data_IF_662229784403
#
_entry.id   IF_662229784403
#
_cell.length_a   1.000
_cell.length_b   1.000
_cell.length_c   1.000
_cell.angle_alpha   90.00
_cell.angle_beta   90.00
_cell.angle_gamma   90.00
#
_symmetry.space_group_name_H-M   'P 1'
#
loop_
_entity.id
_entity.type
_entity.pdbx_description
1 polymer ?
2 polymer ?
3 non-polymer ?
4 non-polymer ?
5 water ?
#
loop_
_entity_poly.entity_id
_entity_poly.type
_entity_poly.pdbx_seq_one_letter_code
_entity_poly.pdbx_strand_id
2 'polydeoxyribonucleotide' '(DT)(DT)(DT)(DT)(DT)(DT)(DT)' ?
#
# COMPACT_ATOMS: atom_id res chain seq x y z
N UNK A 3 15.32 -1.65 17.30
CA UNK A 3 14.45 -2.57 18.05
C UNK A 3 13.09 -1.94 18.33
N UNK A 4 13.09 -0.76 18.97
CA UNK A 4 11.83 -0.06 19.15
C UNK A 4 11.30 0.47 17.82
N UNK A 5 12.21 0.89 16.93
CA UNK A 5 11.86 1.35 15.60
C UNK A 5 11.31 0.25 14.71
N UNK A 6 11.47 -1.01 15.09
CA UNK A 6 10.96 -2.12 14.31
C UNK A 6 9.68 -2.72 14.88
N UNK A 7 9.08 -2.08 15.90
CA UNK A 7 7.77 -2.47 16.37
C UNK A 7 6.72 -2.28 15.28
N UNK A 8 5.55 -2.88 15.49
CA UNK A 8 4.40 -2.77 14.60
C UNK A 8 3.16 -2.35 15.38
N UNK A 9 2.34 -1.48 14.79
CA UNK A 9 1.09 -0.99 15.39
C UNK A 9 -0.05 -1.70 14.68
N UNK A 10 -0.58 -2.74 15.29
CA UNK A 10 -1.67 -3.49 14.69
C UNK A 10 -2.98 -2.81 14.98
N UNK A 11 -3.79 -2.61 13.94
CA UNK A 11 -5.11 -2.01 14.16
C UNK A 11 -6.17 -2.79 13.41
N UNK A 12 -7.39 -2.68 13.90
CA UNK A 12 -8.52 -3.15 13.10
C UNK A 12 -9.75 -2.35 13.47
N UNK A 13 -10.56 -2.06 12.45
CA UNK A 13 -11.84 -1.36 12.57
C UNK A 13 -12.94 -2.24 12.02
N UNK A 14 -14.07 -2.29 12.72
CA UNK A 14 -15.21 -3.09 12.24
C UNK A 14 -16.49 -2.27 12.27
N UNK A 25 -22.04 2.60 13.69
CA UNK A 25 -21.11 2.33 14.80
C UNK A 25 -19.85 1.61 14.31
N UNK A 26 -18.69 2.08 14.77
CA UNK A 26 -17.39 1.50 14.47
C UNK A 26 -16.74 1.04 15.76
N UNK A 27 -16.18 -0.17 15.74
CA UNK A 27 -15.31 -0.65 16.81
C UNK A 27 -13.86 -0.60 16.33
N UNK A 28 -12.97 -0.02 17.16
CA UNK A 28 -11.55 0.06 16.84
C UNK A 28 -10.72 -0.57 17.94
N UNK A 29 -9.73 -1.38 17.54
CA UNK A 29 -8.78 -1.95 18.48
C UNK A 29 -7.37 -1.75 17.94
N UNK A 30 -6.41 -1.83 18.87
CA UNK A 30 -5.00 -1.60 18.58
C UNK A 30 -4.14 -2.38 19.55
N UNK A 31 -3.02 -2.91 19.07
CA UNK A 31 -2.01 -3.44 19.97
C UNK A 31 -0.64 -3.32 19.32
N UNK A 32 0.40 -3.55 20.12
CA UNK A 32 1.77 -3.38 19.65
C UNK A 32 2.46 -4.74 19.64
N UNK A 33 3.15 -5.06 18.55
CA UNK A 33 4.07 -6.20 18.57
C UNK A 33 5.50 -5.76 18.36
N UNK A 34 6.45 -6.61 18.78
CA UNK A 34 7.81 -6.38 18.36
C UNK A 34 7.97 -6.86 16.92
N UNK A 35 9.19 -6.73 16.38
CA UNK A 35 9.44 -7.13 15.00
C UNK A 35 9.18 -8.60 14.76
N UNK A 36 9.21 -9.43 15.82
CA UNK A 36 9.00 -10.87 15.69
C UNK A 36 7.58 -11.29 16.01
N UNK A 37 6.64 -10.33 16.08
CA UNK A 37 5.20 -10.54 16.19
C UNK A 37 4.77 -10.92 17.60
N UNK A 38 5.64 -10.79 18.59
CA UNK A 38 5.20 -10.98 19.98
C UNK A 38 4.44 -9.75 20.46
N UNK A 39 3.28 -9.97 21.08
CA UNK A 39 2.46 -8.88 21.59
C UNK A 39 3.13 -8.27 22.81
N UNK A 40 3.42 -6.97 22.74
CA UNK A 40 4.07 -6.25 23.83
C UNK A 40 3.09 -5.49 24.72
N UNK A 41 1.97 -5.02 24.16
CA UNK A 41 1.05 -4.17 24.91
C UNK A 41 -0.29 -4.14 24.17
N UNK A 42 -1.37 -4.21 24.95
CA UNK A 42 -2.74 -4.12 24.46
C UNK A 42 -3.21 -2.67 24.57
N UNK A 43 -3.73 -2.13 23.48
CA UNK A 43 -4.22 -0.78 23.49
C UNK A 43 -5.70 -0.71 23.72
N UNK A 44 -6.27 0.47 23.45
CA UNK A 44 -7.71 0.66 23.63
C UNK A 44 -8.53 -0.21 22.69
N UNK A 45 -9.72 -0.57 23.17
CA UNK A 45 -10.72 -1.32 22.42
C UNK A 45 -12.01 -0.52 22.59
N UNK A 46 -12.37 0.27 21.59
CA UNK A 46 -13.31 1.36 21.75
C UNK A 46 -14.40 1.30 20.70
N UNK A 47 -15.52 1.98 20.98
CA UNK A 47 -16.63 2.11 20.06
C UNK A 47 -16.93 3.59 19.83
N UNK A 48 -17.08 3.98 18.56
CA UNK A 48 -17.39 5.34 18.14
C UNK A 48 -18.54 5.30 17.14
N UNK A 49 -19.12 6.46 16.85
CA UNK A 49 -20.16 6.58 15.83
C UNK A 49 -19.53 6.82 14.47
N UNK A 50 -20.11 6.20 13.44
CA UNK A 50 -19.55 6.34 12.08
C UNK A 50 -19.73 7.78 11.60
N UNK A 51 -18.64 8.45 11.18
CA UNK A 51 -18.71 9.80 10.61
C UNK A 51 -18.90 9.77 9.10
N UNK A 79 -19.90 5.61 21.00
CA UNK A 79 -20.21 5.72 22.42
C UNK A 79 -19.22 6.66 23.11
N UNK A 80 -18.02 6.82 22.54
CA UNK A 80 -17.15 7.93 22.92
C UNK A 80 -16.86 8.71 21.65
N UNK A 81 -16.57 10.00 21.82
CA UNK A 81 -16.45 10.84 20.64
C UNK A 81 -15.20 10.46 19.84
N UNK A 82 -15.24 10.79 18.55
CA UNK A 82 -14.11 10.53 17.67
C UNK A 82 -12.83 11.13 18.22
N UNK A 83 -12.92 12.35 18.75
CA UNK A 83 -11.73 13.05 19.23
C UNK A 83 -11.17 12.38 20.48
N UNK A 84 -12.03 11.95 21.40
CA UNK A 84 -11.53 11.27 22.60
C UNK A 84 -10.93 9.92 22.24
N UNK A 85 -11.56 9.20 21.29
CA UNK A 85 -10.99 7.95 20.82
C UNK A 85 -9.61 8.15 20.22
N UNK A 86 -9.49 9.13 19.32
CA UNK A 86 -8.20 9.42 18.70
C UNK A 86 -7.15 9.70 19.77
N UNK A 87 -7.51 10.49 20.80
CA UNK A 87 -6.53 10.74 21.85
C UNK A 87 -6.14 9.45 22.57
N UNK A 88 -7.10 8.57 22.87
CA UNK A 88 -6.72 7.33 23.55
C UNK A 88 -5.71 6.54 22.73
N UNK A 89 -5.95 6.42 21.42
CA UNK A 89 -5.03 5.65 20.58
C UNK A 89 -3.69 6.35 20.41
N UNK A 90 -3.70 7.69 20.28
CA UNK A 90 -2.45 8.43 20.13
C UNK A 90 -1.63 8.36 21.42
N UNK A 91 -2.26 8.54 22.57
CA UNK A 91 -1.55 8.44 23.83
C UNK A 91 -0.91 7.06 23.98
N UNK A 92 -1.66 6.02 23.60
CA UNK A 92 -1.14 4.66 23.69
C UNK A 92 0.11 4.48 22.82
N UNK A 93 0.03 4.86 21.54
CA UNK A 93 1.21 4.61 20.70
C UNK A 93 2.37 5.53 21.08
N UNK A 94 2.07 6.70 21.65
CA UNK A 94 3.16 7.52 22.17
C UNK A 94 3.90 6.84 23.31
N UNK A 95 3.19 6.04 24.11
CA UNK A 95 3.89 5.30 25.15
C UNK A 95 4.65 4.10 24.63
N UNK A 96 4.44 3.68 23.38
CA UNK A 96 4.93 2.38 22.90
C UNK A 96 5.87 2.43 21.70
N UNK A 97 5.83 3.48 20.88
CA UNK A 97 6.64 3.49 19.66
C UNK A 97 7.31 4.84 19.50
N UNK A 98 8.48 4.87 18.84
CA UNK A 98 9.10 6.16 18.54
C UNK A 98 8.35 6.86 17.42
N UNK A 99 8.32 8.20 17.44
CA UNK A 99 7.49 8.95 16.48
C UNK A 99 7.95 8.78 15.04
N UNK A 100 7.00 8.48 14.16
CA UNK A 100 7.22 8.44 12.73
C UNK A 100 7.81 7.17 12.19
N UNK A 101 8.16 6.20 13.04
CA UNK A 101 8.99 5.09 12.59
C UNK A 101 8.24 3.78 12.39
N UNK A 102 7.09 3.58 13.06
CA UNK A 102 6.50 2.24 13.06
C UNK A 102 5.28 2.17 12.17
N UNK A 103 5.07 1.06 11.47
CA UNK A 103 3.96 0.96 10.52
C UNK A 103 2.69 0.41 11.14
N UNK A 104 1.57 0.81 10.54
CA UNK A 104 0.31 0.10 10.71
C UNK A 104 0.43 -1.31 10.16
N UNK A 105 -0.19 -2.26 10.84
CA UNK A 105 -0.19 -3.65 10.41
C UNK A 105 -1.58 -4.25 10.55
N UNK A 106 -1.93 -5.11 9.59
CA UNK A 106 -3.19 -5.85 9.62
C UNK A 106 -3.54 -6.41 8.26
N UNK A 107 -4.69 -7.09 8.22
CA UNK A 107 -5.21 -7.60 6.95
C UNK A 107 -5.85 -6.49 6.13
N UNK A 108 -5.35 -6.26 4.92
CA UNK A 108 -5.78 -5.14 4.07
C UNK A 108 -5.86 -3.83 4.86
N UNK A 109 -4.85 -3.60 5.70
CA UNK A 109 -4.87 -2.45 6.60
C UNK A 109 -4.81 -1.12 5.85
N UNK A 110 -4.59 -1.13 4.54
CA UNK A 110 -4.70 0.12 3.78
C UNK A 110 -6.12 0.69 3.84
N UNK A 111 -7.13 -0.16 3.97
CA UNK A 111 -8.49 0.36 4.10
C UNK A 111 -8.67 1.09 5.43
N UNK A 112 -8.19 0.46 6.51
CA UNK A 112 -8.16 1.12 7.82
C UNK A 112 -7.37 2.42 7.75
N UNK A 113 -6.22 2.41 7.06
CA UNK A 113 -5.39 3.60 6.98
C UNK A 113 -6.10 4.73 6.25
N UNK A 114 -6.86 4.42 5.19
CA UNK A 114 -7.62 5.46 4.52
C UNK A 114 -8.57 6.16 5.49
N UNK A 115 -9.29 5.35 6.28
CA UNK A 115 -10.20 5.93 7.28
C UNK A 115 -9.43 6.75 8.33
N UNK A 116 -8.35 6.18 8.88
CA UNK A 116 -7.63 6.85 9.96
C UNK A 116 -6.91 8.11 9.46
N UNK A 117 -6.39 8.07 8.23
CA UNK A 117 -5.77 9.25 7.65
C UNK A 117 -6.76 10.41 7.62
N UNK A 118 -8.02 10.11 7.31
CA UNK A 118 -9.01 11.19 7.27
C UNK A 118 -9.51 11.60 8.65
N UNK A 119 -9.88 10.63 9.49
CA UNK A 119 -10.60 10.91 10.73
C UNK A 119 -9.74 10.88 11.99
N UNK A 120 -8.54 10.30 11.96
CA UNK A 120 -7.62 10.33 13.09
C UNK A 120 -6.23 10.77 12.62
N UNK A 121 -6.13 11.95 12.01
CA UNK A 121 -4.84 12.35 11.43
C UNK A 121 -3.73 12.55 12.45
N UNK A 122 -4.05 12.92 13.70
CA UNK A 122 -3.00 13.09 14.69
C UNK A 122 -2.42 11.74 15.13
N UNK A 123 -3.27 10.72 15.21
CA UNK A 123 -2.79 9.35 15.43
C UNK A 123 -1.86 8.92 14.30
N UNK A 124 -2.31 9.10 13.04
CA UNK A 124 -1.49 8.68 11.91
C UNK A 124 -0.18 9.45 11.80
N UNK A 125 -0.15 10.70 12.28
CA UNK A 125 1.12 11.44 12.27
C UNK A 125 2.20 10.75 13.09
N UNK A 126 1.80 10.00 14.13
CA UNK A 126 2.79 9.28 14.94
C UNK A 126 3.39 8.09 14.19
N UNK A 127 2.74 7.62 13.13
CA UNK A 127 3.13 6.37 12.49
C UNK A 127 3.89 6.63 11.19
N UNK A 128 4.60 5.61 10.73
CA UNK A 128 5.23 5.64 9.42
C UNK A 128 4.15 5.65 8.33
N UNK A 129 4.55 5.97 7.09
CA UNK A 129 3.57 5.92 6.00
C UNK A 129 3.49 4.56 5.34
N UNK A 130 4.50 3.70 5.50
CA UNK A 130 4.41 2.34 5.01
C UNK A 130 3.51 1.51 5.93
N UNK A 131 3.01 0.41 5.38
CA UNK A 131 2.15 -0.50 6.13
C UNK A 131 2.73 -1.90 6.03
N UNK A 132 2.31 -2.74 6.97
CA UNK A 132 2.54 -4.18 6.87
C UNK A 132 1.18 -4.83 6.58
N UNK A 133 0.91 -5.05 5.30
CA UNK A 133 -0.38 -5.55 4.85
C UNK A 133 -0.28 -7.07 4.79
N UNK A 134 -0.88 -7.75 5.77
CA UNK A 134 -0.81 -9.20 5.79
C UNK A 134 -1.45 -9.78 4.54
N UNK A 135 -2.47 -9.12 4.00
CA UNK A 135 -3.15 -9.61 2.80
C UNK A 135 -2.24 -9.58 1.57
N UNK A 136 -1.21 -8.72 1.55
CA UNK A 136 -0.18 -8.80 0.49
C UNK A 136 0.54 -10.16 0.57
N UNK A 137 0.91 -10.56 1.78
CA UNK A 137 1.61 -11.84 1.94
C UNK A 137 0.67 -12.99 1.60
N UNK A 138 -0.61 -12.84 1.94
CA UNK A 138 -1.63 -13.82 1.53
C UNK A 138 -1.66 -13.99 0.01
N UNK A 139 -1.70 -12.88 -0.74
CA UNK A 139 -1.78 -12.98 -2.19
C UNK A 139 -0.53 -13.63 -2.80
N UNK A 140 0.63 -13.34 -2.20
CA UNK A 140 1.85 -14.00 -2.65
C UNK A 140 1.85 -15.48 -2.29
N UNK A 141 1.37 -15.84 -1.10
CA UNK A 141 1.27 -17.25 -0.71
C UNK A 141 0.39 -18.02 -1.68
N UNK A 142 -0.76 -17.45 -1.99
CA UNK A 142 -1.72 -18.11 -2.89
C UNK A 142 -1.08 -18.41 -4.24
N UNK A 143 -0.26 -17.48 -4.74
CA UNK A 143 0.38 -17.68 -6.04
C UNK A 143 1.59 -18.62 -5.98
N UNK A 144 2.49 -18.38 -5.05
CA UNK A 144 3.79 -19.02 -5.04
C UNK A 144 3.86 -20.28 -4.17
N UNK A 145 2.93 -20.44 -3.22
CA UNK A 145 2.95 -21.55 -2.26
C UNK A 145 1.54 -22.09 -2.10
N UNK A 146 0.93 -22.60 -3.18
CA UNK A 146 -0.49 -23.02 -3.10
C UNK A 146 -0.74 -24.15 -2.10
N UNK A 147 0.19 -25.12 -2.01
CA UNK A 147 0.04 -26.21 -1.05
C UNK A 147 -0.04 -25.66 0.37
N UNK A 148 0.94 -24.83 0.76
CA UNK A 148 0.92 -24.21 2.08
C UNK A 148 -0.31 -23.35 2.26
N UNK A 149 -0.72 -22.64 1.20
CA UNK A 149 -1.84 -21.72 1.30
C UNK A 149 -3.10 -22.42 1.78
N UNK A 150 -3.28 -23.69 1.37
CA UNK A 150 -4.48 -24.41 1.79
C UNK A 150 -4.61 -24.58 3.30
N UNK A 151 -3.52 -24.46 4.06
CA UNK A 151 -3.56 -24.62 5.51
C UNK A 151 -3.46 -23.31 6.28
N UNK A 152 -3.44 -22.17 5.60
CA UNK A 152 -3.24 -20.90 6.27
C UNK A 152 -4.48 -20.48 7.05
N UNK A 153 -4.32 -19.72 8.16
CA UNK A 153 -5.46 -19.13 8.86
C UNK A 153 -6.30 -18.27 7.92
N UNK A 158 -15.33 -14.79 14.53
CA UNK A 158 -15.88 -13.63 15.22
C UNK A 158 -15.69 -12.35 14.40
N UNK A 159 -16.47 -11.31 14.72
CA UNK A 159 -16.37 -10.04 14.02
C UNK A 159 -15.88 -8.92 14.94
N UNK A 160 -15.32 -9.28 16.11
CA UNK A 160 -14.73 -8.32 17.02
C UNK A 160 -13.37 -7.87 16.51
N UNK A 161 -13.06 -6.58 16.66
CA UNK A 161 -11.82 -6.02 16.10
C UNK A 161 -10.59 -6.69 16.69
N UNK A 162 -10.59 -6.91 18.01
CA UNK A 162 -9.44 -7.53 18.65
C UNK A 162 -9.20 -8.95 18.12
N UNK A 163 -10.29 -9.67 17.83
CA UNK A 163 -10.18 -11.00 17.21
C UNK A 163 -9.61 -10.91 15.81
N UNK A 164 -9.98 -9.87 15.06
CA UNK A 164 -9.42 -9.67 13.73
C UNK A 164 -7.91 -9.44 13.80
N UNK A 165 -7.46 -8.67 14.79
CA UNK A 165 -6.02 -8.46 14.97
C UNK A 165 -5.33 -9.79 15.28
N UNK A 166 -5.89 -10.55 16.24
CA UNK A 166 -5.29 -11.82 16.62
C UNK A 166 -5.16 -12.76 15.41
N UNK A 167 -6.22 -12.85 14.60
CA UNK A 167 -6.15 -13.68 13.40
C UNK A 167 -5.07 -13.19 12.45
N UNK A 168 -5.00 -11.88 12.23
CA UNK A 168 -3.99 -11.35 11.29
C UNK A 168 -2.58 -11.69 11.73
N UNK A 169 -2.30 -11.55 13.03
CA UNK A 169 -0.97 -11.86 13.51
C UNK A 169 -0.69 -13.35 13.33
N UNK A 170 -1.67 -14.19 13.64
CA UNK A 170 -1.50 -15.63 13.45
C UNK A 170 -1.28 -15.99 11.99
N UNK A 171 -1.98 -15.32 11.07
CA UNK A 171 -1.80 -15.57 9.64
C UNK A 171 -0.40 -15.19 9.18
N UNK A 172 0.08 -14.01 9.60
CA UNK A 172 1.43 -13.61 9.23
C UNK A 172 2.47 -14.56 9.83
N UNK A 173 2.26 -15.01 11.07
CA UNK A 173 3.18 -15.97 11.66
C UNK A 173 3.18 -17.29 10.89
N UNK A 174 2.01 -17.70 10.42
CA UNK A 174 1.94 -18.89 9.58
C UNK A 174 2.78 -18.72 8.31
N UNK A 175 2.65 -17.56 7.65
CA UNK A 175 3.47 -17.33 6.47
C UNK A 175 4.96 -17.33 6.82
N UNK A 176 5.35 -16.65 7.90
CA UNK A 176 6.76 -16.65 8.25
C UNK A 176 7.27 -18.08 8.46
N UNK A 177 6.47 -18.91 9.14
CA UNK A 177 6.90 -20.27 9.44
C UNK A 177 6.93 -21.15 8.21
N UNK A 178 6.07 -20.90 7.22
CA UNK A 178 5.87 -21.88 6.16
C UNK A 178 6.34 -21.45 4.77
N UNK A 179 6.47 -20.14 4.48
CA UNK A 179 6.86 -19.77 3.13
C UNK A 179 8.08 -18.86 3.10
N UNK A 180 8.56 -18.41 4.26
CA UNK A 180 9.80 -17.64 4.24
C UNK A 180 10.99 -18.56 4.48
N UNK A 181 12.15 -18.09 4.04
CA UNK A 181 13.41 -18.87 4.09
C UNK A 181 13.80 -19.23 5.52
N UNK B 1 -6.98 -19.20 -16.90
CA UNK B 1 -8.21 -19.19 -16.10
C UNK B 1 -7.91 -18.75 -14.68
N UNK B 2 -7.47 -19.70 -13.84
CA UNK B 2 -6.89 -19.33 -12.56
C UNK B 2 -5.58 -18.57 -12.77
N UNK B 3 -4.83 -18.93 -13.81
CA UNK B 3 -3.63 -18.19 -14.16
C UNK B 3 -3.95 -16.74 -14.47
N UNK B 4 -5.00 -16.50 -15.25
CA UNK B 4 -5.40 -15.12 -15.56
C UNK B 4 -5.79 -14.36 -14.31
N UNK B 5 -6.48 -15.04 -13.39
CA UNK B 5 -6.87 -14.39 -12.15
C UNK B 5 -5.69 -14.14 -11.24
N UNK B 6 -4.55 -14.80 -11.48
CA UNK B 6 -3.37 -14.57 -10.65
C UNK B 6 -2.42 -13.55 -11.28
N UNK B 7 -2.82 -12.88 -12.36
CA UNK B 7 -2.05 -11.76 -12.87
C UNK B 7 -2.05 -10.61 -11.84
N UNK B 8 -1.16 -9.66 -12.07
CA UNK B 8 -1.01 -8.48 -11.23
C UNK B 8 -1.01 -7.23 -12.11
N UNK B 9 -1.69 -6.19 -11.62
CA UNK B 9 -1.78 -4.90 -12.30
C UNK B 9 -0.84 -3.95 -11.59
N UNK B 10 0.35 -3.76 -12.13
CA UNK B 10 1.35 -2.89 -11.50
C UNK B 10 1.07 -1.46 -11.92
N UNK B 11 0.96 -0.57 -10.94
CA UNK B 11 0.68 0.83 -11.24
C UNK B 11 1.62 1.69 -10.43
N UNK B 12 2.06 2.80 -11.03
CA UNK B 12 2.64 3.85 -10.22
C UNK B 12 2.13 5.19 -10.71
N UNK B 13 1.94 6.12 -9.77
CA UNK B 13 1.47 7.46 -10.03
C UNK B 13 2.51 8.47 -9.58
N UNK B 14 2.55 9.60 -10.27
CA UNK B 14 3.06 10.82 -9.68
C UNK B 14 1.90 11.77 -9.48
N UNK B 15 1.94 12.53 -8.37
CA UNK B 15 0.89 13.45 -7.96
C UNK B 15 1.51 14.82 -7.65
N UNK B 16 0.65 15.83 -7.53
CA UNK B 16 1.14 17.14 -7.10
C UNK B 16 1.41 17.20 -5.60
N UNK B 17 1.09 16.13 -4.87
CA UNK B 17 1.37 16.07 -3.44
C UNK B 17 0.63 14.89 -2.83
N UNK B 18 0.63 14.86 -1.49
CA UNK B 18 0.04 13.74 -0.76
C UNK B 18 -1.31 14.07 -0.12
N UNK B 19 -1.87 15.25 -0.40
CA UNK B 19 -3.16 15.67 0.17
C UNK B 19 -4.27 15.19 -0.76
N UNK B 20 -4.97 14.13 -0.35
CA UNK B 20 -6.04 13.58 -1.19
C UNK B 20 -7.14 14.61 -1.44
N UNK B 21 -7.26 15.61 -0.59
CA UNK B 21 -8.33 16.58 -0.78
C UNK B 21 -8.05 17.58 -1.89
N UNK B 22 -6.79 17.84 -2.22
CA UNK B 22 -6.50 18.87 -3.21
C UNK B 22 -5.53 18.42 -4.30
N UNK B 23 -4.68 17.43 -4.02
CA UNK B 23 -3.68 17.10 -5.01
C UNK B 23 -4.26 16.19 -6.09
N UNK B 24 -3.62 16.20 -7.25
CA UNK B 24 -4.12 15.55 -8.46
C UNK B 24 -3.06 14.65 -9.05
N UNK B 25 -3.52 13.65 -9.82
CA UNK B 25 -2.62 12.76 -10.54
C UNK B 25 -2.02 13.50 -11.73
N UNK B 26 -0.69 13.47 -11.87
CA UNK B 26 -0.04 14.04 -13.05
C UNK B 26 0.69 13.01 -13.90
N UNK B 27 1.00 11.83 -13.38
CA UNK B 27 1.59 10.83 -14.27
C UNK B 27 1.10 9.47 -13.83
N UNK B 28 0.93 8.58 -14.79
CA UNK B 28 0.48 7.24 -14.44
C UNK B 28 1.06 6.25 -15.43
N UNK B 29 1.57 5.13 -14.92
CA UNK B 29 1.97 4.04 -15.78
C UNK B 29 1.40 2.74 -15.24
N UNK B 30 1.27 1.76 -16.17
CA UNK B 30 0.66 0.47 -15.83
C UNK B 30 1.34 -0.65 -16.61
N UNK B 31 1.70 -1.73 -15.92
CA UNK B 31 2.25 -2.96 -16.52
C UNK B 31 1.44 -4.14 -16.00
N UNK B 32 1.27 -5.17 -16.82
CA UNK B 32 0.67 -6.42 -16.36
C UNK B 32 1.76 -7.47 -16.24
N UNK B 33 1.81 -8.17 -15.10
CA UNK B 33 2.64 -9.36 -15.00
C UNK B 33 1.81 -10.61 -14.73
N UNK B 34 2.40 -11.76 -15.05
CA UNK B 34 1.83 -13.02 -14.59
C UNK B 34 2.18 -13.19 -13.11
N UNK B 35 1.72 -14.31 -12.53
CA UNK B 35 1.91 -14.50 -11.09
C UNK B 35 3.38 -14.65 -10.72
N UNK B 36 4.25 -14.99 -11.69
CA UNK B 36 5.67 -15.15 -11.44
C UNK B 36 6.49 -13.91 -11.84
N UNK B 37 5.83 -12.76 -12.02
CA UNK B 37 6.42 -11.44 -12.21
C UNK B 37 6.98 -11.24 -13.61
N UNK B 38 6.66 -12.11 -14.57
CA UNK B 38 7.05 -11.86 -15.95
C UNK B 38 6.15 -10.80 -16.54
N UNK B 39 6.72 -9.78 -17.17
CA UNK B 39 5.90 -8.72 -17.74
C UNK B 39 5.21 -9.26 -18.99
N UNK B 40 3.87 -9.31 -18.96
CA UNK B 40 3.06 -9.76 -20.09
C UNK B 40 2.65 -8.63 -21.02
N UNK B 41 2.42 -7.45 -20.46
CA UNK B 41 1.89 -6.38 -21.30
C UNK B 41 2.28 -5.04 -20.71
N UNK B 42 2.64 -4.10 -21.57
CA UNK B 42 3.00 -2.75 -21.16
C UNK B 42 1.84 -1.82 -21.54
N UNK B 43 1.21 -1.22 -20.53
CA UNK B 43 0.07 -0.35 -20.76
C UNK B 43 0.45 1.09 -21.03
N UNK B 44 -0.53 1.98 -20.94
CA UNK B 44 -0.26 3.41 -21.16
C UNK B 44 0.67 3.97 -20.10
N UNK B 45 1.43 4.98 -20.52
CA UNK B 45 2.36 5.69 -19.64
C UNK B 45 2.11 7.14 -20.01
N UNK B 46 1.29 7.83 -19.21
CA UNK B 46 0.63 9.07 -19.62
C UNK B 46 0.90 10.17 -18.62
N UNK B 47 1.11 11.37 -19.14
CA UNK B 47 1.29 12.58 -18.36
C UNK B 47 0.00 13.38 -18.48
N UNK B 48 -0.61 13.68 -17.35
CA UNK B 48 -1.98 14.15 -17.28
C UNK B 48 -1.99 15.64 -16.99
N UNK B 49 -2.71 16.40 -17.83
CA UNK B 49 -2.78 17.86 -17.67
C UNK B 49 -3.46 18.23 -16.36
N UNK B 50 -2.87 19.18 -15.65
CA UNK B 50 -3.44 19.71 -14.42
C UNK B 50 -3.18 21.22 -14.41
N UNK B 51 -3.99 21.98 -13.66
CA UNK B 51 -3.91 23.45 -13.76
C UNK B 51 -2.56 24.01 -13.33
N UNK B 52 -2.15 25.09 -14.01
CA UNK B 52 -0.92 25.80 -13.66
C UNK B 52 -0.91 26.22 -12.19
N UNK B 53 -2.05 26.70 -11.70
CA UNK B 53 -2.12 27.16 -10.31
C UNK B 53 -1.74 26.04 -9.34
N UNK B 54 -2.16 24.81 -9.65
CA UNK B 54 -1.88 23.70 -8.74
C UNK B 54 -0.40 23.34 -8.73
N UNK B 55 0.25 23.38 -9.90
CA UNK B 55 1.67 23.07 -9.96
C UNK B 55 2.52 24.17 -9.32
N UNK B 56 2.12 25.43 -9.46
CA UNK B 56 2.85 26.50 -8.81
C UNK B 56 2.74 26.45 -7.30
N UNK B 57 1.74 25.75 -6.77
CA UNK B 57 1.48 25.67 -5.34
C UNK B 57 2.08 24.44 -4.68
N UNK B 58 2.75 23.57 -5.44
CA UNK B 58 3.21 22.30 -4.91
C UNK B 58 4.18 22.49 -3.75
N UNK B 59 4.33 21.43 -2.96
CA UNK B 59 5.33 21.40 -1.91
C UNK B 59 6.72 21.60 -2.51
N UNK B 60 7.69 21.84 -1.63
CA UNK B 60 9.06 22.04 -2.10
C UNK B 60 9.63 20.75 -2.70
N UNK B 61 9.38 19.60 -2.07
CA UNK B 61 9.83 18.34 -2.64
C UNK B 61 9.29 18.16 -4.05
N UNK B 62 7.99 18.40 -4.24
CA UNK B 62 7.38 18.18 -5.55
C UNK B 62 7.86 19.19 -6.57
N UNK B 63 7.95 20.47 -6.19
CA UNK B 63 8.48 21.46 -7.12
C UNK B 63 9.88 21.08 -7.57
N UNK B 64 10.76 20.75 -6.63
CA UNK B 64 12.12 20.37 -6.99
C UNK B 64 12.15 19.13 -7.89
N UNK B 65 11.52 18.04 -7.44
CA UNK B 65 11.67 16.77 -8.14
C UNK B 65 10.93 16.76 -9.47
N UNK B 66 9.67 17.19 -9.49
CA UNK B 66 8.93 17.25 -10.73
C UNK B 66 9.47 18.31 -11.69
N UNK B 67 10.15 19.36 -11.19
CA UNK B 67 10.81 20.27 -12.12
C UNK B 67 12.04 19.63 -12.74
N UNK B 68 12.94 19.11 -11.92
CA UNK B 68 14.19 18.59 -12.44
C UNK B 68 13.98 17.37 -13.34
N UNK B 69 12.96 16.55 -13.05
CA UNK B 69 12.69 15.39 -13.88
C UNK B 69 12.08 15.75 -15.22
N UNK B 70 11.65 17.00 -15.41
CA UNK B 70 10.93 17.42 -16.59
C UNK B 70 9.43 17.21 -16.53
N UNK B 71 8.92 16.68 -15.41
CA UNK B 71 7.50 16.34 -15.31
C UNK B 71 6.62 17.60 -15.32
N UNK B 72 6.97 18.62 -14.53
CA UNK B 72 6.11 19.81 -14.44
C UNK B 72 5.88 20.43 -15.81
N UNK B 73 6.95 20.56 -16.61
CA UNK B 73 6.85 21.11 -17.95
C UNK B 73 5.94 20.26 -18.83
N UNK B 74 6.14 18.94 -18.80
CA UNK B 74 5.32 18.04 -19.62
C UNK B 74 3.85 18.11 -19.22
N UNK B 75 3.58 18.28 -17.93
CA UNK B 75 2.20 18.44 -17.47
C UNK B 75 1.61 19.70 -18.07
N UNK B 76 2.36 20.81 -18.02
CA UNK B 76 1.88 22.05 -18.60
C UNK B 76 1.62 21.90 -20.10
N UNK B 77 2.40 21.05 -20.79
CA UNK B 77 2.21 20.82 -22.22
C UNK B 77 1.22 19.72 -22.55
N UNK B 78 0.79 18.92 -21.57
CA UNK B 78 -0.04 17.77 -21.86
C UNK B 78 -1.42 18.18 -22.39
N UNK B 79 -1.96 17.33 -23.27
CA UNK B 79 -3.34 17.46 -23.74
C UNK B 79 -4.20 16.28 -23.31
N UNK B 80 -3.75 15.51 -22.32
CA UNK B 80 -4.46 14.33 -21.85
C UNK B 80 -5.24 14.71 -20.59
N UNK B 81 -6.55 14.59 -20.63
CA UNK B 81 -7.35 14.84 -19.45
C UNK B 81 -7.37 13.63 -18.53
N UNK B 82 -7.73 13.87 -17.28
CA UNK B 82 -7.91 12.76 -16.33
C UNK B 82 -8.88 11.73 -16.89
N UNK B 83 -9.99 12.19 -17.47
CA UNK B 83 -11.02 11.28 -17.94
C UNK B 83 -10.53 10.44 -19.11
N UNK B 84 -9.74 11.04 -20.00
CA UNK B 84 -9.20 10.27 -21.13
C UNK B 84 -8.15 9.28 -20.67
N UNK B 85 -7.31 9.70 -19.71
CA UNK B 85 -6.37 8.76 -19.13
C UNK B 85 -7.09 7.55 -18.57
N UNK B 86 -8.13 7.80 -17.76
CA UNK B 86 -8.90 6.70 -17.19
C UNK B 86 -9.46 5.79 -18.28
N UNK B 87 -10.01 6.38 -19.35
CA UNK B 87 -10.48 5.57 -20.47
C UNK B 87 -9.40 4.62 -20.97
N UNK B 88 -8.19 5.15 -21.20
CA UNK B 88 -7.14 4.31 -21.76
C UNK B 88 -6.68 3.22 -20.78
N UNK B 89 -6.58 3.54 -19.50
CA UNK B 89 -6.15 2.52 -18.53
C UNK B 89 -7.22 1.45 -18.33
N UNK B 90 -8.49 1.85 -18.34
CA UNK B 90 -9.54 0.84 -18.21
C UNK B 90 -9.61 -0.04 -19.46
N UNK B 91 -9.46 0.56 -20.65
CA UNK B 91 -9.42 -0.25 -21.86
C UNK B 91 -8.29 -1.28 -21.80
N UNK B 92 -7.13 -0.83 -21.31
CA UNK B 92 -5.98 -1.73 -21.22
C UNK B 92 -6.24 -2.89 -20.27
N UNK B 93 -6.69 -2.60 -19.04
CA UNK B 93 -6.83 -3.71 -18.10
C UNK B 93 -8.00 -4.61 -18.49
N UNK B 94 -9.02 -4.07 -19.16
CA UNK B 94 -10.09 -4.90 -19.70
C UNK B 94 -9.53 -5.91 -20.68
N UNK B 95 -8.58 -5.49 -21.51
CA UNK B 95 -7.95 -6.43 -22.43
C UNK B 95 -7.05 -7.44 -21.72
N UNK B 96 -6.59 -7.14 -20.50
CA UNK B 96 -5.54 -7.97 -19.92
C UNK B 96 -5.92 -8.81 -18.70
N UNK B 97 -6.99 -8.49 -17.97
CA UNK B 97 -7.30 -9.17 -16.72
C UNK B 97 -8.80 -9.41 -16.63
N UNK B 98 -9.21 -10.44 -15.89
CA UNK B 98 -10.65 -10.64 -15.65
C UNK B 98 -11.17 -9.64 -14.66
N UNK B 99 -12.40 -9.17 -14.83
CA UNK B 99 -12.93 -8.12 -13.95
C UNK B 99 -12.99 -8.57 -12.49
N UNK B 100 -12.54 -7.67 -11.61
CA UNK B 100 -12.66 -7.84 -10.18
C UNK B 100 -11.65 -8.74 -9.52
N UNK B 101 -10.81 -9.44 -10.29
CA UNK B 101 -10.03 -10.54 -9.74
C UNK B 101 -8.58 -10.20 -9.38
N UNK B 102 -7.99 -9.20 -10.03
CA UNK B 102 -6.53 -8.96 -9.97
C UNK B 102 -6.19 -7.73 -9.15
N UNK B 103 -5.12 -7.80 -8.36
CA UNK B 103 -4.75 -6.69 -7.48
C UNK B 103 -3.83 -5.67 -8.12
N UNK B 104 -3.95 -4.43 -7.64
CA UNK B 104 -2.89 -3.45 -7.83
C UNK B 104 -1.62 -3.92 -7.14
N UNK B 105 -0.48 -3.61 -7.75
CA UNK B 105 0.83 -3.96 -7.21
C UNK B 105 1.79 -2.78 -7.38
N UNK B 106 2.65 -2.59 -6.38
CA UNK B 106 3.68 -1.57 -6.43
C UNK B 106 4.20 -1.27 -5.04
N UNK B 107 5.13 -0.32 -4.98
CA UNK B 107 5.67 0.06 -3.67
C UNK B 107 4.74 1.07 -2.99
N UNK B 108 4.32 0.73 -1.76
CA UNK B 108 3.33 1.51 -1.00
C UNK B 108 2.13 1.90 -1.88
N UNK B 109 1.70 0.94 -2.69
CA UNK B 109 0.65 1.17 -3.69
C UNK B 109 -0.70 1.50 -3.04
N UNK B 110 -0.82 1.39 -1.72
CA UNK B 110 -2.05 1.88 -1.09
C UNK B 110 -2.22 3.38 -1.28
N UNK B 111 -1.12 4.12 -1.43
CA UNK B 111 -1.27 5.56 -1.66
C UNK B 111 -1.82 5.84 -3.06
N UNK B 112 -1.26 5.15 -4.06
CA UNK B 112 -1.83 5.24 -5.40
C UNK B 112 -3.27 4.79 -5.41
N UNK B 113 -3.60 3.76 -4.63
CA UNK B 113 -4.98 3.28 -4.62
C UNK B 113 -5.91 4.34 -4.03
N UNK B 114 -5.47 5.06 -3.00
CA UNK B 114 -6.31 6.14 -2.47
C UNK B 114 -6.65 7.15 -3.57
N UNK B 115 -5.63 7.53 -4.35
CA UNK B 115 -5.86 8.51 -5.40
C UNK B 115 -6.70 7.94 -6.55
N UNK B 116 -6.48 6.68 -6.91
CA UNK B 116 -7.25 6.09 -8.01
C UNK B 116 -8.71 5.86 -7.61
N UNK B 117 -8.92 5.43 -6.37
CA UNK B 117 -10.29 5.25 -5.87
C UNK B 117 -11.06 6.54 -6.00
N UNK B 118 -10.40 7.67 -5.72
CA UNK B 118 -11.07 8.97 -5.87
C UNK B 118 -11.23 9.37 -7.35
N UNK B 119 -10.16 9.30 -8.14
CA UNK B 119 -10.11 9.98 -9.43
C UNK B 119 -10.30 9.07 -10.63
N UNK B 120 -10.07 7.77 -10.49
CA UNK B 120 -10.32 6.81 -11.56
C UNK B 120 -11.19 5.67 -11.03
N UNK B 121 -12.38 5.98 -10.50
CA UNK B 121 -13.19 4.91 -9.88
C UNK B 121 -13.60 3.81 -10.85
N UNK B 122 -13.79 4.11 -12.14
CA UNK B 122 -14.19 3.06 -13.08
C UNK B 122 -13.05 2.09 -13.34
N UNK B 123 -11.82 2.61 -13.43
CA UNK B 123 -10.64 1.76 -13.48
C UNK B 123 -10.57 0.84 -12.26
N UNK B 124 -10.76 1.41 -11.07
CA UNK B 124 -10.65 0.61 -9.85
C UNK B 124 -11.76 -0.42 -9.71
N UNK B 125 -12.92 -0.19 -10.33
CA UNK B 125 -13.97 -1.20 -10.33
C UNK B 125 -13.53 -2.49 -11.01
N UNK B 126 -12.59 -2.41 -11.96
CA UNK B 126 -12.09 -3.61 -12.61
C UNK B 126 -11.15 -4.43 -11.74
N UNK B 127 -10.65 -3.87 -10.65
CA UNK B 127 -9.60 -4.49 -9.86
C UNK B 127 -10.17 -5.07 -8.57
N UNK B 128 -9.40 -5.98 -7.98
CA UNK B 128 -9.66 -6.49 -6.64
C UNK B 128 -9.46 -5.36 -5.64
N UNK B 129 -9.98 -5.56 -4.43
CA UNK B 129 -9.72 -4.59 -3.37
C UNK B 129 -8.42 -4.87 -2.64
N UNK B 130 -7.90 -6.09 -2.72
CA UNK B 130 -6.60 -6.40 -2.15
C UNK B 130 -5.49 -5.84 -3.03
N UNK B 131 -4.33 -5.59 -2.41
CA UNK B 131 -3.17 -5.06 -3.11
C UNK B 131 -1.99 -5.98 -2.87
N UNK B 132 -0.99 -5.83 -3.72
CA UNK B 132 0.30 -6.46 -3.49
C UNK B 132 1.27 -5.31 -3.24
N UNK B 133 1.52 -5.02 -1.98
CA UNK B 133 2.32 -3.87 -1.55
C UNK B 133 3.73 -4.36 -1.36
N UNK B 134 4.61 -4.04 -2.32
CA UNK B 134 5.99 -4.52 -2.25
C UNK B 134 6.66 -3.94 -1.01
N UNK B 135 6.20 -2.77 -0.55
CA UNK B 135 6.84 -2.18 0.63
C UNK B 135 6.47 -2.90 1.92
N UNK B 136 5.38 -3.67 1.93
CA UNK B 136 5.15 -4.59 3.04
C UNK B 136 6.27 -5.62 3.10
N UNK B 137 6.61 -6.18 1.94
CA UNK B 137 7.67 -7.20 1.92
C UNK B 137 9.00 -6.56 2.26
N UNK B 138 9.22 -5.32 1.81
CA UNK B 138 10.39 -4.55 2.20
C UNK B 138 10.50 -4.45 3.73
N UNK B 139 9.41 -4.08 4.41
CA UNK B 139 9.45 -3.90 5.86
C UNK B 139 9.71 -5.22 6.58
N UNK B 140 9.16 -6.32 6.04
CA UNK B 140 9.44 -7.63 6.62
C UNK B 140 10.87 -8.07 6.36
N UNK B 141 11.41 -7.75 5.19
CA UNK B 141 12.81 -8.07 4.89
C UNK B 141 13.74 -7.34 5.84
N UNK B 142 13.49 -6.05 6.04
CA UNK B 142 14.26 -5.23 6.98
C UNK B 142 14.29 -5.87 8.35
N UNK B 143 13.16 -6.39 8.81
CA UNK B 143 13.11 -6.97 10.16
C UNK B 143 13.72 -8.36 10.22
N UNK B 144 13.28 -9.26 9.36
CA UNK B 144 13.57 -10.68 9.47
C UNK B 144 14.80 -11.11 8.70
N UNK B 145 15.21 -10.36 7.70
CA UNK B 145 16.35 -10.71 6.85
C UNK B 145 17.25 -9.49 6.65
N UNK B 146 17.81 -8.95 7.74
CA UNK B 146 18.60 -7.70 7.62
C UNK B 146 19.84 -7.83 6.76
N UNK B 147 20.49 -9.00 6.75
CA UNK B 147 21.64 -9.17 5.87
C UNK B 147 21.23 -9.06 4.41
N UNK B 148 20.17 -9.77 4.03
CA UNK B 148 19.68 -9.72 2.65
C UNK B 148 19.20 -8.32 2.31
N UNK B 149 18.59 -7.63 3.28
CA UNK B 149 18.05 -6.30 3.01
C UNK B 149 19.15 -5.34 2.56
N UNK B 150 20.39 -5.54 3.04
CA UNK B 150 21.50 -4.73 2.57
C UNK B 150 21.64 -4.75 1.05
N UNK B 151 21.29 -5.87 0.40
CA UNK B 151 21.53 -6.01 -1.03
C UNK B 151 20.29 -5.79 -1.89
N UNK B 152 19.16 -5.50 -1.28
CA UNK B 152 17.92 -5.29 -2.04
C UNK B 152 17.97 -3.99 -2.84
N UNK B 153 17.42 -3.98 -4.05
CA UNK B 153 17.20 -2.71 -4.76
C UNK B 153 16.32 -1.80 -3.91
N UNK B 154 16.62 -0.50 -3.94
CA UNK B 154 15.77 0.45 -3.21
C UNK B 154 15.30 1.62 -4.06
N UNK B 155 16.14 2.14 -4.95
CA UNK B 155 15.88 3.39 -5.62
C UNK B 155 15.62 3.16 -7.10
N UNK B 156 14.60 3.81 -7.63
CA UNK B 156 14.35 3.75 -9.06
C UNK B 156 15.30 4.68 -9.80
N UNK B 157 15.34 4.54 -11.13
CA UNK B 157 16.16 5.42 -11.95
C UNK B 157 15.68 6.87 -11.90
N UNK B 158 14.37 7.10 -11.75
CA UNK B 158 13.81 8.45 -11.71
C UNK B 158 12.54 8.45 -10.88
N UNK B 159 12.11 9.65 -10.47
CA UNK B 159 10.79 9.81 -9.86
C UNK B 159 9.74 10.02 -10.96
N UNK B 160 9.71 9.03 -11.85
CA UNK B 160 8.77 8.93 -12.95
C UNK B 160 8.11 7.57 -12.87
N UNK B 161 6.84 7.49 -13.30
CA UNK B 161 6.00 6.35 -12.97
C UNK B 161 6.54 5.03 -13.53
N UNK B 162 6.96 5.02 -14.80
CA UNK B 162 7.37 3.75 -15.39
C UNK B 162 8.67 3.25 -14.77
N UNK B 163 9.60 4.15 -14.44
CA UNK B 163 10.83 3.70 -13.79
C UNK B 163 10.53 3.15 -12.39
N UNK B 164 9.58 3.76 -11.69
CA UNK B 164 9.20 3.27 -10.37
C UNK B 164 8.61 1.87 -10.45
N UNK B 165 7.71 1.62 -11.41
CA UNK B 165 7.20 0.26 -11.60
C UNK B 165 8.33 -0.72 -11.84
N UNK B 166 9.22 -0.39 -12.79
CA UNK B 166 10.31 -1.30 -13.10
C UNK B 166 11.10 -1.68 -11.85
N UNK B 167 11.42 -0.68 -11.03
CA UNK B 167 12.19 -0.98 -9.82
C UNK B 167 11.37 -1.83 -8.85
N UNK B 168 10.07 -1.56 -8.74
CA UNK B 168 9.26 -2.28 -7.76
C UNK B 168 9.17 -3.77 -8.11
N UNK B 169 9.03 -4.08 -9.40
CA UNK B 169 9.03 -5.47 -9.81
C UNK B 169 10.38 -6.12 -9.48
N UNK B 170 11.48 -5.42 -9.79
CA UNK B 170 12.80 -5.96 -9.51
C UNK B 170 13.01 -6.19 -8.02
N UNK B 171 12.50 -5.29 -7.19
CA UNK B 171 12.62 -5.43 -5.74
C UNK B 171 11.83 -6.65 -5.25
N UNK B 172 10.61 -6.84 -5.77
CA UNK B 172 9.85 -8.02 -5.35
C UNK B 172 10.53 -9.31 -5.83
N UNK B 173 11.09 -9.31 -7.05
CA UNK B 173 11.82 -10.48 -7.50
C UNK B 173 13.01 -10.77 -6.60
N UNK B 174 13.72 -9.72 -6.19
CA UNK B 174 14.82 -9.91 -5.24
C UNK B 174 14.33 -10.57 -3.96
N UNK B 175 13.19 -10.12 -3.41
CA UNK B 175 12.71 -10.75 -2.18
C UNK B 175 12.34 -12.20 -2.43
N UNK B 176 11.69 -12.49 -3.54
CA UNK B 176 11.33 -13.87 -3.82
C UNK B 176 12.57 -14.75 -3.88
N UNK B 177 13.62 -14.24 -4.52
CA UNK B 177 14.85 -15.02 -4.71
C UNK B 177 15.62 -15.19 -3.42
N UNK B 178 15.51 -14.25 -2.48
CA UNK B 178 16.41 -14.21 -1.36
C UNK B 178 15.80 -14.47 0.02
N UNK B 179 14.49 -14.27 0.23
CA UNK B 179 13.93 -14.44 1.56
C UNK B 179 12.72 -15.35 1.60
N UNK B 180 12.23 -15.83 0.46
CA UNK B 180 11.20 -16.84 0.45
C UNK B 180 11.79 -18.24 0.30
N UNK B 181 11.04 -19.23 0.77
CA UNK B 181 11.47 -20.62 0.85
C UNK B 181 11.73 -21.24 -0.52
X LIG D 1 17.29 12.67 -6.00
X LIG D 1 16.61 11.62 -6.08
X LIG D 1 17.43 13.20 -4.88
X LIG D 1 17.99 13.28 -7.22
X LIG D 1 17.07 13.77 -8.35
X LIG D 1 17.90 14.29 -9.42
X LIG D 1 16.24 12.63 -8.94
X LIG D 1 17.14 11.64 -9.66
X LIG D 1 17.33 11.75 -10.89
X LIG D 1 17.70 10.72 -9.03
X LIG D 1 16.15 14.89 -7.89
X LIG D 1 15.34 15.42 -8.70
X LIG D 1 16.19 15.35 -6.72
X LIG E 1 8.13 7.98 -8.28
X LIG F 1 6.79 4.22 -5.93
#
# INVERSE_FOLDING_TARGET
AASMAQRMVWVDLEMTGLDIEKDQIIEMACLITDSDLNILAEGPNLIIKQPDELLDSMSDWCKEHHGKSGLTKAVKESTITLQQAEYEFLSFVRQQTPPGLCPLAGNSVHEDKKFLDKYMPQFMKHLHYRIIDVSTVKELCRRWYPEEYEFAPKKAASHRALDAISESIKELQFYRNNIFK
AASMAQRMVWVDLEMTGLDIEKDQIIEMACLITDSDLNILAEGPNLIIKQPDELLDSMSDWCKEHHGKSGLTKAVKESTITLQQAEYEFLSFVRQQTPPGLCPLAGNSVHEDKKFLDKYMPQFMKHLHYRIIDVSTVKELCRRWYPEEYEFAPKKAASHRALDAISESIKELQFYRNNIFK
CIT C1 O1 O2 C2 C3 O7 C4 C5 O3 O4 C6 O5 O6
MG MG
MG MG
#
